data_IF_532589026476
#
_entry.id   IF_532589026476
#
_cell.length_a   1.000
_cell.length_b   1.000
_cell.length_c   1.000
_cell.angle_alpha   90.00
_cell.angle_beta   90.00
_cell.angle_gamma   90.00
#
_symmetry.space_group_name_H-M   'P 1'
#
loop_
_entity.id
_entity.type
_entity.pdbx_description
1 polymer ?
#
# COMPACT_ATOMS: atom_id res chain seq x y z
N UNK A 1 -30.25 -4.41 26.97
CA UNK A 1 -30.72 -3.30 27.34
C UNK A 1 -30.19 -2.48 27.67
N UNK A 2 -29.31 -1.10 27.39
CA UNK A 2 -29.42 -0.18 26.55
C UNK A 2 -28.00 0.84 26.10
N UNK A 3 -27.78 0.61 24.86
CA UNK A 3 -26.84 1.90 24.25
C UNK A 3 -27.28 3.57 24.87
N UNK A 4 -25.94 3.99 25.35
CA UNK A 4 -25.62 5.16 24.51
C UNK A 4 -24.88 6.44 24.96
N UNK A 5 -24.01 6.75 24.36
CA UNK A 5 -23.24 7.94 24.11
C UNK A 5 -22.32 8.95 24.96
N UNK A 6 -20.98 9.08 25.53
CA UNK A 6 -20.44 10.02 25.89
C UNK A 6 -20.56 11.12 25.25
N UNK A 7 -21.26 12.22 25.54
CA UNK A 7 -21.65 13.38 25.12
C UNK A 7 -20.02 14.48 25.40
N UNK A 8 -19.60 15.41 24.47
CA UNK A 8 -19.00 16.78 24.48
C UNK A 8 -19.89 17.41 25.44
N UNK A 9 -19.36 17.83 26.04
CA UNK A 9 -19.55 19.29 27.13
C UNK A 9 -18.84 20.39 27.36
N UNK A 10 -18.35 21.20 26.70
CA UNK A 10 -17.84 22.96 26.92
C UNK A 10 -18.62 23.58 27.85
N UNK A 11 -18.01 23.46 28.97
CA UNK A 11 -18.64 24.02 30.11
C UNK A 11 -17.90 25.80 30.02
N UNK A 12 -19.71 26.25 29.71
CA UNK A 12 -19.28 28.05 29.66
C UNK A 12 -18.36 28.97 30.83
N UNK A 13 -18.08 29.77 30.70
CA UNK A 13 -18.43 30.89 31.81
C UNK A 13 -18.60 31.73 30.98
N UNK A 14 -20.14 32.72 31.15
CA UNK A 14 -20.62 33.85 30.26
C UNK A 14 -20.12 34.93 31.28
N UNK A 15 -19.93 36.41 30.12
CA UNK A 15 -19.50 37.41 30.27
C UNK A 15 -21.09 38.63 30.81
N UNK A 16 -20.81 39.45 31.36
CA UNK A 16 -21.77 40.68 31.28
C UNK A 16 -21.21 42.01 31.37
N UNK A 17 -20.54 43.06 30.84
CA UNK A 17 -21.00 44.49 30.23
C UNK A 17 -21.11 45.46 32.13
N UNK A 18 -20.25 46.36 31.49
CA UNK A 18 -20.58 47.89 31.96
C UNK A 18 -20.64 48.07 33.03
N UNK A 19 -19.61 48.90 33.64
CA UNK A 19 -19.90 51.08 33.63
C UNK A 19 -18.48 51.36 34.07
N UNK A 20 -18.54 52.58 33.44
CA UNK A 20 -17.39 53.24 33.74
C UNK A 20 -18.04 54.59 34.45
N UNK A 21 -16.47 55.42 35.17
CA UNK A 21 -16.25 56.43 35.84
C UNK A 21 -15.04 56.01 37.06
N UNK A 22 -13.68 56.15 36.05
CA UNK A 22 -12.94 57.48 36.15
C UNK A 22 -12.61 57.59 37.54
N UNK A 23 -11.13 58.07 37.86
CA UNK A 23 -10.29 58.26 38.58
C UNK A 23 -9.91 57.57 39.54
N UNK A 24 -8.59 56.41 39.36
CA UNK A 24 -7.53 55.28 39.63
C UNK A 24 -6.67 54.67 39.02
N UNK A 25 -6.70 54.98 37.57
CA UNK A 25 -6.15 53.85 37.02
C UNK A 25 -5.05 53.39 36.90
N UNK A 26 -4.06 53.66 37.65
CA UNK A 26 -2.76 53.33 37.25
C UNK A 26 -1.78 51.95 39.10
N UNK A 27 -2.69 51.39 39.73
CA UNK A 27 -1.70 51.05 40.69
C UNK A 27 -2.53 49.54 40.97
N UNK A 28 -2.95 48.88 40.29
CA UNK A 28 -3.28 47.51 40.31
C UNK A 28 -2.99 46.35 39.08
N UNK A 29 -3.47 47.48 37.76
CA UNK A 29 -3.13 46.11 36.84
C UNK A 29 -1.58 46.03 36.38
N UNK A 30 -0.70 46.29 36.71
CA UNK A 30 0.29 46.66 36.76
C UNK A 30 1.38 45.11 37.46
N UNK A 31 0.38 45.23 38.63
CA UNK A 31 1.11 43.94 39.45
C UNK A 31 0.35 42.72 38.44
N UNK A 32 -0.91 42.97 38.38
CA UNK A 32 -1.43 41.52 37.40
C UNK A 32 -0.88 41.48 36.27
N UNK A 33 -0.45 42.50 35.33
CA UNK A 33 0.18 42.08 34.05
C UNK A 33 1.42 41.96 34.26
N UNK A 34 2.36 42.44 36.14
CA UNK A 34 3.75 41.87 35.55
C UNK A 34 3.54 40.25 36.04
N UNK A 35 3.03 39.81 37.17
CA UNK A 35 2.78 38.35 37.39
C UNK A 35 2.55 37.49 36.31
N UNK A 36 1.17 37.94 35.47
CA UNK A 36 0.75 37.02 33.79
C UNK A 36 2.30 37.28 33.05
N UNK A 37 3.10 38.30 32.92
CA UNK A 37 4.04 38.83 32.00
C UNK A 37 5.34 38.05 32.51
N UNK A 38 5.44 38.18 34.06
CA UNK A 38 6.58 36.84 34.42
C UNK A 38 6.19 35.68 34.32
N UNK A 39 4.69 35.17 34.84
CA UNK A 39 3.86 33.58 34.74
C UNK A 39 4.44 33.48 32.94
N UNK A 40 3.93 34.13 32.35
CA UNK A 40 4.50 33.89 30.92
C UNK A 40 5.75 33.75 30.42
N UNK A 41 6.60 34.57 30.86
CA UNK A 41 7.82 34.53 30.48
C UNK A 41 8.81 33.36 31.52
N UNK A 42 8.35 33.43 32.68
CA UNK A 42 8.72 31.79 33.12
C UNK A 42 8.44 30.79 32.82
N UNK A 43 7.04 30.19 31.65
CA UNK A 43 6.29 29.52 31.38
C UNK A 43 7.06 29.16 29.89
N UNK A 44 7.72 30.31 29.02
CA UNK A 44 8.37 30.55 28.30
C UNK A 44 9.61 29.58 28.17
N UNK A 45 9.91 30.17 29.28
CA UNK A 45 11.80 29.46 30.23
C UNK A 45 11.67 27.97 30.12
N UNK A 46 10.25 27.95 31.11
CA UNK A 46 10.29 26.01 31.46
C UNK A 46 9.51 25.27 29.87
N UNK A 47 9.35 25.77 29.30
CA UNK A 47 9.22 25.41 28.08
C UNK A 47 10.53 25.06 26.95
N UNK A 48 10.91 26.37 26.87
CA UNK A 48 12.25 26.04 26.49
C UNK A 48 13.08 25.01 27.22
N UNK A 49 13.28 25.25 28.37
CA UNK A 49 13.98 24.12 29.53
C UNK A 49 13.68 22.59 28.91
N UNK A 50 11.87 22.29 29.01
CA UNK A 50 11.48 21.47 28.83
C UNK A 50 12.13 20.58 27.27
N UNK A 51 12.00 21.10 26.39
CA UNK A 51 12.54 21.47 24.97
C UNK A 51 14.06 21.08 25.01
N UNK A 52 14.48 21.33 25.47
CA UNK A 52 16.19 21.03 25.80
C UNK A 52 16.57 19.69 26.43
N UNK A 53 15.81 19.65 27.70
CA UNK A 53 15.77 17.98 28.04
C UNK A 53 14.96 17.32 27.30
N UNK A 54 14.27 17.37 26.47
CA UNK A 54 13.37 16.78 25.12
C UNK A 54 14.82 15.93 24.15
N UNK A 55 15.76 17.43 23.93
CA UNK A 55 16.29 17.28 22.66
C UNK A 55 18.04 16.64 23.42
N UNK A 56 18.37 16.86 24.79
CA UNK A 56 19.32 16.00 25.36
C UNK A 56 18.63 14.19 25.97
N UNK A 57 17.68 14.30 25.76
CA UNK A 57 17.51 12.97 26.21
C UNK A 57 17.44 12.14 24.55
N UNK A 58 17.22 12.79 23.60
CA UNK A 58 16.94 12.25 22.25
C UNK A 58 18.72 12.14 22.00
N UNK A 59 19.18 13.11 22.05
CA UNK A 59 21.14 12.95 21.62
C UNK A 59 21.54 11.82 22.73
N UNK A 60 21.53 11.84 24.50
CA UNK A 60 21.89 10.83 24.92
C UNK A 60 21.73 9.09 24.44
N UNK A 61 20.12 9.04 24.06
CA UNK A 61 19.89 8.01 23.32
C UNK A 61 20.34 7.43 22.22
N UNK A 62 20.49 8.33 21.10
CA UNK A 62 21.21 8.40 20.12
C UNK A 62 22.98 7.99 20.14
N UNK A 63 23.44 8.60 21.20
CA UNK A 63 24.77 8.35 21.70
C UNK A 63 25.03 6.70 21.96
N UNK A 64 24.14 6.17 22.72
CA UNK A 64 24.26 4.94 23.50
C UNK A 64 23.89 3.90 22.25
N UNK A 65 22.94 4.14 21.49
CA UNK A 65 22.98 3.36 20.31
C UNK A 65 24.02 3.28 19.47
N UNK A 66 24.96 4.26 19.11
CA UNK A 66 26.05 4.71 18.23
C UNK A 66 27.09 3.36 18.99
N UNK A 67 27.49 3.80 20.62
CA UNK A 67 28.50 2.92 20.78
C UNK A 67 28.34 2.01 21.36
N UNK A 68 26.89 1.48 21.31
CA UNK A 68 26.76 -0.28 20.94
C UNK A 68 26.65 -0.62 19.29
N UNK A 69 26.44 0.02 18.47
CA UNK A 69 26.80 -0.30 16.74
C UNK A 69 28.56 -0.28 17.02
N UNK A 70 29.14 0.54 17.53
CA UNK A 70 30.66 0.22 17.59
C UNK A 70 31.26 -0.97 17.85
N UNK A 71 30.48 -1.19 19.07
CA UNK A 71 31.18 -2.86 19.94
C UNK A 71 31.02 -3.42 19.14
N UNK A 72 29.16 -3.72 18.83
CA UNK A 72 28.86 -4.82 17.70
C UNK A 72 29.89 -5.43 16.19
N UNK A 73 30.03 -3.95 15.81
CA UNK A 73 30.99 -3.94 14.69
C UNK A 73 32.27 -4.26 14.63
N UNK A 74 32.84 -3.87 16.19
CA UNK A 74 34.47 -4.38 16.03
C UNK A 74 34.13 -5.76 16.67
N UNK A 75 33.23 -6.59 17.06
CA UNK A 75 33.46 -7.71 17.13
C UNK A 75 32.76 -8.77 15.96
N UNK A 76 34.03 -9.66 15.80
CA UNK A 76 33.87 -10.51 14.70
C UNK A 76 32.67 -11.14 14.60
N UNK A 77 32.50 -11.91 16.00
CA UNK A 77 31.08 -13.45 16.18
C UNK A 77 30.12 -12.43 15.92
N UNK A 78 29.77 -10.89 16.32
CA UNK A 78 28.46 -10.13 16.11
C UNK A 78 28.11 -9.66 14.59
N UNK A 79 29.31 -9.79 14.22
CA UNK A 79 28.90 -9.28 12.78
C UNK A 79 29.01 -10.64 11.60
N UNK A 80 29.76 -11.80 12.00
CA UNK A 80 29.23 -13.34 11.34
C UNK A 80 27.99 -13.74 11.57
N UNK A 81 27.24 -13.38 13.25
CA UNK A 81 25.92 -13.74 13.24
C UNK A 81 25.08 -12.81 12.89
N UNK A 82 25.19 -11.41 12.03
CA UNK A 82 24.39 -10.68 11.17
C UNK A 82 24.45 -11.03 9.79
N UNK A 83 25.36 -11.25 9.32
CA UNK A 83 25.56 -11.81 8.14
C UNK A 83 25.21 -13.36 7.75
N UNK A 84 24.87 -13.74 8.66
CA UNK A 84 24.68 -15.45 8.96
C UNK A 84 22.65 -15.01 9.24
N UNK A 85 22.27 -14.29 9.60
CA UNK A 85 21.14 -13.98 9.69
C UNK A 85 20.61 -13.26 8.51
N UNK A 86 20.82 -12.60 8.01
CA UNK A 86 21.01 -12.09 6.65
C UNK A 86 21.11 -12.92 4.85
N UNK A 87 22.16 -13.93 5.32
CA UNK A 87 21.91 -15.13 4.79
C UNK A 87 21.06 -16.05 4.59
N UNK A 88 20.18 -16.31 6.03
CA UNK A 88 19.39 -17.13 5.51
C UNK A 88 17.82 -16.37 5.90
N UNK A 89 17.74 -15.08 5.94
CA UNK A 89 16.45 -13.94 5.52
C UNK A 89 16.26 -14.06 3.86
N UNK A 90 17.68 -14.26 3.38
CA UNK A 90 17.69 -13.96 1.85
C UNK A 90 16.83 -15.32 1.31
N UNK A 91 17.75 -16.25 1.52
CA UNK A 91 17.44 -18.18 1.41
C UNK A 91 15.77 -17.97 1.23
N UNK A 92 15.30 -17.58 2.74
CA UNK A 92 13.95 -17.95 3.11
C UNK A 92 12.92 -16.72 2.30
N UNK A 93 13.61 -15.67 1.62
CA UNK A 93 12.95 -15.08 0.66
C UNK A 93 12.99 -15.75 -1.02
N UNK A 94 14.33 -15.40 -0.89
CA UNK A 94 14.48 -16.14 -2.89
C UNK A 94 14.08 -17.84 -3.07
N UNK A 95 14.19 -18.50 -2.04
CA UNK A 95 14.80 -19.96 -2.58
C UNK A 95 13.45 -20.58 -1.63
N UNK A 96 12.35 -20.50 -0.85
CA UNK A 96 10.95 -21.03 -0.79
C UNK A 96 10.04 -20.56 -1.22
N UNK A 97 9.22 -21.68 -1.46
CA UNK A 97 7.55 -21.19 -2.25
C UNK A 97 6.85 -20.66 -1.00
N UNK A 98 6.63 -21.73 -0.08
CA UNK A 98 5.73 -21.63 1.07
C UNK A 98 5.89 -20.28 2.47
N UNK A 99 6.82 -20.31 2.28
CA UNK A 99 7.29 -19.26 3.73
C UNK A 99 7.86 -17.80 3.46
N UNK A 100 8.09 -17.89 1.67
CA UNK A 100 8.27 -16.85 1.13
C UNK A 100 7.50 -16.07 1.38
N UNK A 101 7.37 -14.38 1.93
CA UNK A 101 6.34 -13.52 1.64
C UNK A 101 6.33 -13.30 0.11
N UNK A 102 7.89 -12.81 -0.12
CA UNK A 102 7.77 -12.58 -1.96
C UNK A 102 7.26 -13.32 -2.30
N UNK A 103 7.73 -14.71 -2.52
CA UNK A 103 6.94 -15.97 -3.46
C UNK A 103 5.09 -15.46 -3.36
N UNK A 104 4.98 -15.43 -2.11
CA UNK A 104 3.06 -15.57 -1.87
C UNK A 104 2.72 -14.07 -2.34
N UNK A 105 3.28 -12.90 -2.50
CA UNK A 105 2.98 -11.85 -2.82
C UNK A 105 3.01 -11.58 -4.45
N UNK A 106 4.08 -12.70 -5.22
CA UNK A 106 3.68 -12.54 -6.73
C UNK A 106 2.74 -13.52 -6.91
N UNK A 107 2.50 -14.61 -6.16
CA UNK A 107 1.81 -15.97 -6.51
C UNK A 107 -0.06 -15.18 -6.09
N UNK A 108 0.15 -14.29 -5.65
CA UNK A 108 -0.97 -13.33 -5.51
C UNK A 108 -1.56 -12.50 -6.51
N UNK A 109 -0.29 -11.69 -6.79
CA UNK A 109 -0.75 -11.12 -7.99
C UNK A 109 -1.07 -11.37 -9.14
N UNK A 110 -0.75 -12.55 -9.19
CA UNK A 110 -0.92 -13.74 -10.64
C UNK A 110 -2.06 -14.49 -10.74
N UNK A 111 -2.28 -14.82 -9.67
CA UNK A 111 -3.87 -15.35 -9.33
C UNK A 111 -5.12 -14.30 -9.02
N UNK A 112 -4.71 -12.91 -8.70
CA UNK A 112 -5.53 -12.61 -8.81
C UNK A 112 -6.00 -11.76 -10.55
N UNK A 113 -5.06 -11.74 -10.93
CA UNK A 113 -5.18 -11.37 -12.24
C UNK A 113 -6.15 -12.31 -13.37
N UNK A 114 -5.39 -13.28 -13.06
CA UNK A 114 -6.04 -14.62 -13.42
C UNK A 114 -7.76 -14.87 -13.16
N UNK A 115 -7.94 -14.52 -11.85
CA UNK A 115 -9.33 -14.61 -10.88
C UNK A 115 -10.26 -13.00 -11.86
N UNK A 116 -9.36 -12.67 -12.04
CA UNK A 116 -10.32 -10.87 -12.45
C UNK A 116 -10.61 -11.53 -13.90
N UNK A 117 -10.01 -12.17 -14.91
CA UNK A 117 -10.31 -12.53 -16.42
C UNK A 117 -11.17 -13.68 -16.16
N UNK A 118 -10.90 -14.51 -15.16
CA UNK A 118 -12.10 -15.41 -15.00
C UNK A 118 -13.47 -15.16 -14.37
N UNK A 119 -13.27 -14.09 -13.82
CA UNK A 119 -14.45 -13.41 -13.22
C UNK A 119 -15.71 -12.62 -14.21
N UNK A 120 -14.87 -11.87 -15.05
CA UNK A 120 -15.08 -10.54 -16.37
C UNK A 120 -15.23 -11.05 -17.78
N UNK A 121 -14.52 -12.03 -18.14
CA UNK A 121 -14.18 -12.54 -19.30
C UNK A 121 -14.94 -12.84 -20.53
N UNK A 122 -16.08 -13.64 -19.84
CA UNK A 122 -17.30 -13.58 -20.40
C UNK A 122 -18.02 -12.70 -21.02
N UNK A 123 -18.20 -11.20 -19.91
CA UNK A 123 -18.99 -9.90 -20.58
C UNK A 123 -18.27 -9.51 -21.38
N UNK A 124 -16.79 -9.60 -21.84
CA UNK A 124 -15.74 -8.57 -22.45
C UNK A 124 -16.16 -8.59 -24.02
N UNK A 125 -17.03 -7.63 -24.71
CA UNK A 125 -16.83 -8.24 -26.45
C UNK A 125 -15.68 -7.69 -27.03
N UNK A 126 -15.67 -8.47 -27.82
CA UNK A 126 -14.42 -8.60 -28.71
C UNK A 126 -15.26 -8.84 -30.14
N UNK A 127 -14.17 -8.55 -31.47
CA UNK A 127 -14.63 -8.25 -32.77
C UNK A 127 -13.59 -7.90 -33.78
N UNK A 128 -14.28 -8.12 -35.09
CA UNK A 128 -13.12 -7.31 -36.07
C UNK A 128 -13.04 -5.99 -36.13
N UNK A 129 -14.59 -5.46 -35.74
CA UNK A 129 -14.16 -3.89 -35.58
C UNK A 129 -14.20 -2.85 -36.63
N UNK A 130 -14.76 -3.68 -38.37
CA UNK A 130 -14.47 -3.14 -39.05
C UNK A 130 -15.79 -1.70 -39.64
N UNK A 131 -16.70 -1.83 -38.43
CA UNK A 131 -17.68 -0.60 -38.71
C UNK A 131 -18.46 -1.00 -39.51
N UNK A 132 -18.41 -2.13 -40.49
CA UNK A 132 -19.86 -2.76 -41.61
C UNK A 132 -20.66 -3.40 -41.68
N UNK A 133 -21.04 -3.48 -40.19
CA UNK A 133 -22.30 -3.81 -40.01
C UNK A 133 -22.45 -5.70 -39.83
N UNK A 134 -21.18 -6.16 -40.74
CA UNK A 134 -21.23 -7.74 -41.11
C UNK A 134 -19.17 -8.09 -41.85
N UNK A 135 -18.70 -8.81 -41.84
CA UNK A 135 -17.55 -9.23 -42.03
C UNK A 135 -16.92 -10.62 -41.95
N UNK A 136 -15.90 -11.25 -42.43
CA UNK A 136 -15.66 -12.47 -42.77
C UNK A 136 -15.13 -13.09 -41.52
N UNK A 137 -15.08 -13.31 -40.34
CA UNK A 137 -14.56 -13.82 -39.33
C UNK A 137 -14.97 -14.03 -37.97
N UNK A 138 -15.62 -14.57 -37.65
CA UNK A 138 -15.56 -14.79 -36.09
C UNK A 138 -14.44 -15.26 -35.84
N UNK A 139 -13.43 -14.76 -34.51
CA UNK A 139 -12.35 -15.89 -34.48
C UNK A 139 -12.80 -16.37 -32.40
N UNK A 140 -12.54 -17.58 -32.58
CA UNK A 140 -12.57 -18.57 -31.33
C UNK A 140 -11.52 -18.63 -30.53
N UNK A 141 -11.48 -18.04 -29.59
CA UNK A 141 -10.41 -18.28 -28.40
C UNK A 141 -10.86 -19.41 -27.17
N UNK A 142 -9.82 -20.86 -27.80
CA UNK A 142 -10.25 -22.18 -26.54
C UNK A 142 -9.79 -21.70 -25.17
N UNK A 143 -9.95 -21.96 -24.30
CA UNK A 143 -9.63 -22.78 -22.88
C UNK A 143 -9.84 -20.87 -22.34
N UNK A 144 -10.90 -20.32 -22.72
CA UNK A 144 -11.38 -18.84 -22.16
C UNK A 144 -12.74 -19.49 -21.09
N UNK A 145 -12.73 -18.39 -20.05
CA UNK A 145 -13.56 -18.08 -19.19
C UNK A 145 -15.04 -17.62 -20.20
N UNK A 146 -15.51 -18.38 -20.44
CA UNK A 146 -16.87 -18.07 -22.13
C UNK A 146 -17.93 -17.83 -20.78
N UNK A 147 -19.50 -17.95 -21.34
CA UNK A 147 -20.38 -18.00 -20.59
C UNK A 147 -21.34 -19.28 -20.99
N UNK A 148 -21.21 -19.87 -19.85
CA UNK A 148 -21.48 -21.68 -20.12
C UNK A 148 -20.41 -22.39 -21.11
N UNK A 149 -19.25 -21.73 -21.69
CA UNK A 149 -18.60 -22.30 -22.00
C UNK A 149 -16.82 -22.50 -21.74
N UNK A 150 -15.64 -22.98 -22.12
CA UNK A 150 -14.83 -22.60 -22.50
C UNK A 150 -13.88 -22.13 -23.37
N UNK A 151 -14.70 -20.92 -24.50
CA UNK A 151 -14.39 -20.59 -25.13
C UNK A 151 -15.07 -19.22 -25.24
N UNK A 152 -14.01 -18.28 -25.54
CA UNK A 152 -14.64 -16.77 -26.04
C UNK A 152 -14.32 -16.71 -27.91
N UNK A 153 -15.98 -16.51 -28.57
CA UNK A 153 -16.28 -15.99 -29.69
C UNK A 153 -15.83 -14.54 -29.57
N UNK A 154 -14.77 -14.23 -30.70
CA UNK A 154 -15.07 -12.88 -30.77
C UNK A 154 -15.67 -12.49 -32.57
N UNK A 155 -17.27 -11.68 -32.44
CA UNK A 155 -17.91 -11.83 -33.26
C UNK A 155 -18.61 -10.34 -33.67
N UNK A 156 -18.32 -9.65 -32.57
CA UNK A 156 -18.54 -7.78 -33.03
C UNK A 156 -18.18 -7.49 -34.49
N UNK A 157 -19.16 -6.52 -35.20
CA UNK A 157 -18.82 -5.98 -36.02
C UNK A 157 -18.58 -4.23 -35.62
N UNK A 158 -19.03 -3.83 -34.56
CA UNK A 158 -19.27 -2.68 -33.90
C UNK A 158 -17.64 -1.83 -34.29
N UNK A 159 -17.33 -0.82 -34.18
CA UNK A 159 -15.59 -0.65 -34.03
C UNK A 159 -15.30 -0.48 -32.91
N UNK A 160 -14.06 -0.85 -33.12
CA UNK A 160 -13.41 -1.23 -31.97
C UNK A 160 -12.81 0.11 -30.78
N UNK A 161 -12.04 -0.39 -29.76
CA UNK A 161 -11.54 0.86 -29.40
C UNK A 161 -12.20 1.46 -27.45
N UNK A 162 -11.53 2.23 -26.73
CA UNK A 162 -12.34 2.64 -25.52
C UNK A 162 -13.71 2.75 -25.64
N UNK A 163 -14.57 2.09 -25.14
CA UNK A 163 -15.72 2.48 -24.58
C UNK A 163 -15.97 1.34 -25.42
N UNK A 164 -15.97 0.76 -26.16
CA UNK A 164 -16.48 -0.18 -27.45
C UNK A 164 -15.56 -1.77 -27.15
N UNK A 165 -15.68 -2.69 -28.10
CA UNK A 165 -15.61 -3.43 -28.35
C UNK A 165 -13.97 -3.90 -28.47
N UNK A 166 -13.50 -4.87 -27.92
CA UNK A 166 -11.86 -5.04 -28.00
C UNK A 166 -11.77 -5.26 -29.67
N UNK A 167 -10.58 -5.29 -30.01
CA UNK A 167 -10.33 -5.81 -31.42
C UNK A 167 -9.64 -7.24 -31.06
N UNK A 168 -10.33 -7.90 -31.92
CA UNK A 168 -9.20 -9.36 -32.32
C UNK A 168 -7.74 -9.13 -31.86
N UNK A 169 -6.94 -8.39 -32.09
CA UNK A 169 -5.05 -8.56 -31.71
C UNK A 169 -5.23 -7.91 -31.01
N UNK A 170 -5.54 -7.07 -29.77
CA UNK A 170 -5.85 -7.13 -28.73
C UNK A 170 -6.42 -8.23 -27.73
N UNK A 171 -7.61 -9.01 -28.10
CA UNK A 171 -7.83 -10.75 -27.79
C UNK A 171 -6.89 -11.25 -27.58
N UNK A 172 -6.34 -11.35 -28.87
CA UNK A 172 -5.18 -12.57 -28.81
C UNK A 172 -4.29 -12.15 -27.92
N UNK A 173 -3.00 -10.65 -27.83
CA UNK A 173 -2.04 -10.73 -26.57
C UNK A 173 -2.88 -11.04 -25.64
N UNK A 174 -3.98 -10.80 -25.60
CA UNK A 174 -4.46 -11.05 -23.83
C UNK A 174 -4.60 -12.79 -23.73
N UNK A 175 -5.30 -13.13 -24.82
CA UNK A 175 -5.05 -14.65 -24.52
C UNK A 175 -3.94 -15.39 -24.49
N UNK A 176 -2.70 -15.13 -24.83
CA UNK A 176 -1.73 -15.19 -24.78
C UNK A 176 -1.10 -14.84 -23.59
N UNK A 177 -1.11 -13.47 -22.82
CA UNK A 177 -0.74 -13.47 -21.22
C UNK A 177 -1.42 -14.44 -20.61
N UNK A 178 -2.91 -14.70 -20.83
CA UNK A 178 -3.68 -15.26 -19.87
C UNK A 178 -2.99 -17.14 -20.03
N UNK A 179 -2.96 -17.60 -21.05
CA UNK A 179 -2.57 -18.75 -21.58
C UNK A 179 -1.35 -19.08 -20.77
N UNK A 180 -0.47 -18.34 -20.97
CA UNK A 180 1.01 -18.33 -20.14
C UNK A 180 0.41 -18.53 -18.96
N UNK A 181 0.47 -17.16 -18.07
CA UNK A 181 0.13 -17.55 -16.84
C UNK A 181 -0.90 -19.16 -16.15
N UNK A 182 -1.92 -19.02 -16.75
CA UNK A 182 -2.58 -19.92 -16.69
C UNK A 182 -1.71 -21.60 -16.55
N UNK A 183 -0.81 -21.72 -17.79
CA UNK A 183 -0.02 -23.05 -17.82
C UNK A 183 0.89 -23.12 -16.57
N UNK A 184 1.67 -21.76 -16.42
CA UNK A 184 2.72 -21.44 -15.38
C UNK A 184 2.48 -21.81 -13.86
N UNK A 185 1.23 -21.35 -13.54
CA UNK A 185 -0.11 -21.72 -12.73
C UNK A 185 0.13 -23.29 -12.10
N UNK A 186 -0.46 -24.02 -13.26
CA UNK A 186 -1.11 -25.63 -13.55
C UNK A 186 0.34 -26.30 -13.34
N UNK A 187 1.16 -26.21 -14.30
CA UNK A 187 2.37 -26.82 -14.28
C UNK A 187 3.43 -27.32 -13.64
N UNK A 188 3.73 -26.93 -12.68
CA UNK A 188 4.71 -26.75 -12.00
C UNK A 188 4.59 -26.48 -10.39
N UNK A 189 3.35 -27.03 -10.18
CA UNK A 189 2.72 -26.37 -8.36
C UNK A 189 3.40 -24.97 -8.19
N UNK A 190 2.39 -24.33 -9.42
CA UNK A 190 3.01 -23.31 -9.34
C UNK A 190 4.26 -22.42 -10.13
N UNK A 191 4.71 -20.95 -9.97
CA UNK A 191 5.83 -20.75 -10.98
C UNK A 191 7.24 -21.33 -9.67
N UNK A 192 8.55 -20.95 -10.83
CA UNK A 192 9.76 -21.35 -9.67
C UNK A 192 9.98 -20.76 -8.65
N UNK A 193 10.64 -20.70 -7.37
CA UNK A 193 11.45 -19.81 -6.60
C UNK A 193 11.91 -18.61 -7.08
N UNK A 194 12.55 -17.39 -6.40
CA UNK A 194 12.38 -16.63 -7.08
C UNK A 194 14.09 -16.15 -7.44
N UNK A 195 15.27 -17.10 -6.93
CA UNK A 195 16.57 -16.84 -7.18
C UNK A 195 16.95 -18.11 -7.88
N UNK A 196 16.37 -18.40 -8.21
CA UNK A 196 16.67 -19.56 -9.45
C UNK A 196 16.38 -18.59 -10.92
N UNK A 197 17.06 -20.36 -11.67
CA UNK A 197 16.73 -19.92 -13.11
C UNK A 197 15.25 -20.04 -13.46
N UNK A 198 14.97 -19.33 -14.34
CA UNK A 198 13.31 -19.52 -14.77
C UNK A 198 13.00 -20.72 -15.31
N UNK A 199 12.10 -21.98 -15.20
CA UNK A 199 11.14 -22.63 -16.14
C UNK A 199 10.97 -22.56 -17.19
N UNK A 200 11.14 -23.23 -18.31
CA UNK A 200 10.28 -22.53 -20.03
C UNK A 200 9.43 -23.46 -19.70
N UNK A 201 8.11 -22.70 -20.13
CA UNK A 201 7.15 -23.52 -19.79
C UNK A 201 6.64 -23.16 -21.50
N UNK A 202 5.87 -24.71 -21.97
CA UNK A 202 5.66 -24.35 -23.13
C UNK A 202 3.63 -23.88 -23.39
N UNK A 203 3.86 -23.83 -24.00
CA UNK A 203 1.91 -23.24 -24.28
C UNK A 203 1.59 -23.70 -25.54
N UNK A 204 -0.39 -23.85 -25.64
CA UNK A 204 -0.78 -24.06 -26.66
C UNK A 204 -1.92 -23.60 -26.59
N UNK A 205 -2.41 -22.91 -26.92
CA UNK A 205 -3.76 -22.21 -27.23
C UNK A 205 -4.21 -22.12 -29.08
#
# INVERSE_FOLDING_TARGET
MKKHILSLTLGSLLVSTLSAEDDGFYTSVGYQIGEAAQMVSNTKGIQQLSDNYENLSKLLTRYSTLNTLIKLSADPSAVSGAINNLNAGATGLLKEKTNSPAYQAVSLALNAAVGLWNTIGYAVMCGNGNGTGGGPGSVIFDRQPGQQSTSITCNRFESTGPGKSMSIDEFKKLNEAYQIIQQALKSSDGFPELGGQGTKVSVTY
#
